data_IF_094339669136
#
_entry.id   IF_094339669136
#
_cell.length_a   1.000
_cell.length_b   1.000
_cell.length_c   1.000
_cell.angle_alpha   90.00
_cell.angle_beta   90.00
_cell.angle_gamma   90.00
#
_symmetry.space_group_name_H-M   'P 1'
#
loop_
_entity.id
_entity.type
_entity.pdbx_description
1 polymer ?
#
# COMPACT_ATOMS: atom_id res chain seq x y z
N UNK A 1 12.86 -2.60 24.40
CA UNK A 1 11.18 -2.55 24.54
C UNK A 1 11.48 -1.04 24.66
N UNK A 2 11.61 0.00 23.64
CA UNK A 2 11.04 0.82 24.08
C UNK A 2 9.86 1.74 24.32
N UNK A 3 8.83 1.88 25.10
CA UNK A 3 7.75 2.31 25.20
C UNK A 3 7.10 2.89 23.66
N UNK A 4 6.39 2.62 23.29
CA UNK A 4 5.89 3.14 21.80
C UNK A 4 5.12 4.57 22.98
N UNK A 5 4.90 5.79 22.17
CA UNK A 5 3.75 6.72 22.22
C UNK A 5 2.60 6.55 21.79
N UNK A 6 2.13 5.23 21.39
CA UNK A 6 0.88 4.63 21.14
C UNK A 6 0.44 3.60 22.01
N UNK A 7 1.43 2.85 22.97
CA UNK A 7 1.55 2.03 23.76
C UNK A 7 1.08 2.43 25.08
N UNK A 8 0.68 4.13 25.51
CA UNK A 8 0.41 4.67 26.10
C UNK A 8 -1.12 5.69 26.21
N UNK A 9 -1.74 5.29 25.05
CA UNK A 9 -2.80 5.92 24.60
C UNK A 9 -4.28 4.63 24.79
N UNK A 10 -4.89 5.15 24.56
CA UNK A 10 -6.70 4.36 24.51
C UNK A 10 -6.82 3.68 23.44
N UNK A 11 -7.12 2.19 23.53
CA UNK A 11 -7.15 1.73 22.25
C UNK A 11 -7.96 1.65 21.09
N UNK A 12 -8.90 2.38 21.85
CA UNK A 12 -9.92 3.12 20.45
C UNK A 12 -9.33 4.58 20.02
N UNK A 13 -8.77 4.77 20.28
CA UNK A 13 -8.17 6.10 19.38
C UNK A 13 -7.13 5.75 18.48
N UNK A 14 -6.48 4.60 19.09
CA UNK A 14 -5.69 4.37 17.52
C UNK A 14 -6.64 3.49 16.46
N UNK A 15 -7.33 2.80 16.98
CA UNK A 15 -8.46 1.85 16.72
C UNK A 15 -9.02 3.05 15.25
N UNK A 16 -9.71 4.32 16.13
CA UNK A 16 -10.01 5.09 15.02
C UNK A 16 -9.45 5.83 14.14
N UNK A 17 -8.23 6.44 14.62
CA UNK A 17 -7.12 6.37 13.93
C UNK A 17 -6.50 6.24 12.08
N UNK A 18 -6.64 4.52 12.93
CA UNK A 18 -6.30 3.35 11.76
C UNK A 18 -8.01 3.56 10.61
N UNK A 19 -8.70 3.36 11.51
CA UNK A 19 -10.25 3.23 10.32
C UNK A 19 -10.16 4.85 9.37
N UNK A 20 -9.66 5.99 10.17
CA UNK A 20 -10.07 6.98 9.20
C UNK A 20 -8.54 7.35 8.22
N UNK A 21 -7.51 6.69 8.69
CA UNK A 21 -6.31 6.73 7.62
C UNK A 21 -7.36 5.46 6.18
N UNK A 22 -7.51 4.31 6.41
CA UNK A 22 -7.83 3.66 5.72
C UNK A 22 -9.24 3.91 4.65
N UNK A 23 -10.25 4.93 5.78
CA UNK A 23 -11.20 5.40 5.23
C UNK A 23 -10.98 6.37 3.77
N UNK A 24 -9.90 7.30 4.07
CA UNK A 24 -9.02 8.23 2.97
C UNK A 24 -8.41 7.77 2.47
N UNK A 25 -7.81 6.35 2.54
CA UNK A 25 -6.95 5.78 1.28
C UNK A 25 -7.95 5.23 0.55
N UNK A 26 -9.02 4.85 0.74
CA UNK A 26 -9.52 3.80 -0.23
C UNK A 26 -10.74 4.95 -1.28
N UNK A 27 -11.17 6.39 -0.18
CA UNK A 27 -11.72 7.32 -0.66
C UNK A 27 -11.15 8.40 -2.05
N UNK A 28 -10.14 8.71 -1.64
CA UNK A 28 -9.25 9.23 -1.90
C UNK A 28 -8.05 8.47 -3.08
N UNK A 29 -8.91 7.93 -3.97
CA UNK A 29 -7.94 7.34 -5.35
C UNK A 29 -6.43 8.29 -5.86
N UNK A 30 -6.40 9.39 -5.39
CA UNK A 30 -5.37 10.26 -5.82
C UNK A 30 -3.82 9.62 -5.56
N UNK A 31 -3.17 9.51 -6.62
CA UNK A 31 -2.01 8.89 -6.47
C UNK A 31 -0.67 8.90 -5.48
N UNK A 32 -0.71 10.84 -5.30
CA UNK A 32 0.40 11.87 -4.60
C UNK A 32 -0.20 11.14 -2.60
N UNK A 33 -1.59 10.99 -2.90
CA UNK A 33 -2.27 10.93 -1.16
C UNK A 33 -1.85 9.27 -0.85
N UNK A 34 -1.98 8.55 -1.89
CA UNK A 34 -1.05 7.13 -1.43
C UNK A 34 -0.11 6.75 -0.99
N UNK A 35 0.78 7.79 -2.00
CA UNK A 35 2.35 7.77 -1.73
C UNK A 35 2.75 8.42 -0.38
N UNK A 36 1.97 9.26 0.09
CA UNK A 36 2.35 10.14 1.52
C UNK A 36 1.69 8.73 2.42
N UNK A 37 0.75 8.78 2.21
CA UNK A 37 0.23 7.31 3.45
C UNK A 37 1.04 6.38 3.40
N UNK A 38 2.00 5.70 2.09
CA UNK A 38 3.07 4.29 2.18
C UNK A 38 4.15 5.19 2.95
N UNK A 39 4.45 6.31 2.53
CA UNK A 39 5.55 7.09 3.15
C UNK A 39 5.69 7.49 4.98
N UNK A 40 4.42 7.82 5.11
CA UNK A 40 4.67 8.11 6.30
C UNK A 40 4.11 6.79 7.65
N UNK A 41 3.43 5.60 6.89
CA UNK A 41 3.64 4.48 6.99
C UNK A 41 4.79 3.46 6.88
N UNK A 42 5.31 3.87 6.50
CA UNK A 42 6.72 2.99 5.99
C UNK A 42 8.06 3.89 7.15
N UNK A 43 7.88 5.24 7.29
CA UNK A 43 8.74 5.98 8.12
C UNK A 43 8.47 5.28 9.69
N UNK A 44 6.92 5.00 9.82
CA UNK A 44 6.57 5.22 11.18
C UNK A 44 7.00 3.66 12.01
N UNK A 45 6.40 2.72 10.40
CA UNK A 45 6.93 1.24 10.98
C UNK A 45 8.17 1.04 11.15
N UNK A 46 9.18 1.43 10.52
CA UNK A 46 10.46 2.05 10.69
C UNK A 46 11.19 2.36 12.28
N UNK A 47 10.29 3.15 12.75
CA UNK A 47 10.70 4.27 13.90
C UNK A 47 10.47 2.62 15.30
N UNK A 48 9.24 2.42 14.83
CA UNK A 48 8.81 1.03 15.68
C UNK A 48 10.06 -0.06 15.58
N UNK A 49 10.56 -0.59 14.76
CA UNK A 49 11.13 -1.65 14.67
C UNK A 49 12.25 -1.59 14.24
N UNK A 50 12.67 -0.59 13.65
CA UNK A 50 14.01 -0.48 13.47
C UNK A 50 14.69 -1.21 12.44
N UNK A 51 15.79 -1.05 11.92
CA UNK A 51 16.46 -2.45 11.10
C UNK A 51 15.57 -3.65 10.70
N UNK A 52 14.93 -4.00 11.44
CA UNK A 52 14.32 -5.42 11.45
C UNK A 52 13.16 -5.13 10.54
N UNK A 53 12.33 -3.89 10.61
CA UNK A 53 11.64 -3.49 10.31
C UNK A 53 11.32 -3.13 8.57
N UNK A 54 12.96 -3.21 7.82
CA UNK A 54 12.81 -3.31 6.57
C UNK A 54 12.63 -4.53 6.03
N UNK A 55 13.23 -6.29 6.84
CA UNK A 55 12.47 -7.07 6.64
C UNK A 55 11.09 -7.46 6.49
N UNK A 56 10.66 -6.64 7.38
CA UNK A 56 9.01 -6.83 7.35
C UNK A 56 8.45 -6.21 6.38
N UNK A 57 8.77 -4.93 5.45
CA UNK A 57 8.50 -4.05 4.58
C UNK A 57 8.84 -5.13 3.44
N UNK A 58 10.01 -5.52 3.01
CA UNK A 58 10.75 -6.53 2.14
C UNK A 58 9.58 -7.78 1.79
N UNK A 59 8.92 -7.65 2.95
CA UNK A 59 8.52 -9.26 2.87
C UNK A 59 6.97 -9.15 2.27
N UNK A 60 6.50 -7.72 2.77
CA UNK A 60 4.60 -7.52 2.20
C UNK A 60 5.00 -6.91 0.44
N UNK A 61 6.43 -6.50 0.13
CA UNK A 61 6.53 -6.42 -0.88
C UNK A 61 6.23 -7.19 -2.36
N UNK A 62 6.09 -8.38 -1.91
CA UNK A 62 6.31 -9.63 -3.31
C UNK A 62 4.67 -9.22 -3.50
N UNK A 63 3.76 -9.32 -1.87
CA UNK A 63 2.06 -8.98 -2.05
C UNK A 63 1.88 -8.10 -3.48
N UNK A 64 2.55 -6.55 -2.86
CA UNK A 64 2.52 -5.60 -3.80
C UNK A 64 2.96 -5.95 -5.56
N UNK A 65 3.59 -6.45 -5.83
CA UNK A 65 4.25 -6.64 -7.00
C UNK A 65 2.82 -7.27 -7.42
N UNK A 66 2.89 -8.77 -6.81
CA UNK A 66 1.59 -9.42 -7.43
C UNK A 66 0.53 -8.73 -7.73
N UNK A 67 0.05 -8.21 -6.78
CA UNK A 67 -1.36 -7.69 -6.87
C UNK A 67 -1.38 -6.48 -8.19
N UNK A 68 -0.28 -5.67 -8.12
CA UNK A 68 0.16 -4.19 -9.22
C UNK A 68 0.18 -4.91 -10.35
N UNK A 69 1.44 -6.40 -10.84
CA UNK A 69 1.19 -7.45 -11.64
C UNK A 69 0.54 -7.44 -12.77
N UNK A 70 -0.69 -8.28 -11.23
CA UNK A 70 -1.67 -9.21 -12.20
C UNK A 70 -3.01 -8.31 -12.23
N UNK A 71 -2.96 -6.64 -11.91
CA UNK A 71 -4.33 -6.14 -12.27
C UNK A 71 -4.41 -6.22 -13.76
N UNK A 72 -3.40 -5.91 -14.51
CA UNK A 72 -2.79 -5.52 -16.45
C UNK A 72 -3.45 -7.17 -16.91
N UNK A 73 -3.53 -8.01 -16.04
CA UNK A 73 -4.13 -9.17 -16.65
C UNK A 73 -5.68 -9.31 -16.63
N UNK A 74 -5.95 -8.84 -15.76
CA UNK A 74 -7.84 -9.06 -15.44
C UNK A 74 -8.40 -7.77 -16.06
N UNK A 75 -7.70 -6.63 -16.06
CA UNK A 75 -7.81 -4.96 -16.94
C UNK A 75 -7.23 -4.44 -17.93
N UNK A 76 -8.25 -4.56 -18.75
CA UNK A 76 -7.26 -4.78 -20.59
C UNK A 76 -7.91 -2.83 -20.54
N UNK A 77 -8.33 -2.04 -19.54
CA UNK A 77 -8.57 -1.20 -20.05
C UNK A 77 -7.52 0.15 -20.38
N UNK A 78 -7.10 0.78 -21.57
CA UNK A 78 -6.17 1.62 -21.51
C UNK A 78 -5.61 1.51 -23.15
N UNK A 79 -5.11 3.17 -23.39
CA UNK A 79 -4.81 3.45 -24.66
C UNK A 79 -3.40 2.72 -24.99
N UNK A 80 -2.93 3.09 -24.26
CA UNK A 80 -1.26 3.38 -23.99
C UNK A 80 -0.57 1.53 -23.78
N UNK A 81 -0.37 0.37 -24.75
CA UNK A 81 0.20 -0.59 -24.97
C UNK A 81 1.52 -0.23 -25.18
N UNK A 82 1.81 -1.58 -23.85
CA UNK A 82 3.36 -1.65 -23.46
C UNK A 82 3.56 -3.35 -24.20
N UNK A 83 2.67 -3.99 -23.86
CA UNK A 83 3.08 -5.30 -24.85
C UNK A 83 1.97 -6.05 -24.53
N UNK A 84 2.08 -7.19 -25.20
CA UNK A 84 0.81 -8.28 -25.46
C UNK A 84 1.13 -10.05 -24.91
N UNK A 85 0.37 -9.66 -23.81
CA UNK A 85 0.70 -10.75 -22.87
C UNK A 85 -0.69 -12.18 -23.13
N UNK A 86 -1.20 -13.33 -23.32
CA UNK A 86 -1.67 -13.93 -23.35
C UNK A 86 -2.46 -13.61 -24.74
N UNK A 87 -1.88 -12.85 -25.93
CA UNK A 87 -2.99 -12.13 -26.87
C UNK A 87 -4.12 -11.28 -26.08
N UNK A 88 -3.42 -10.48 -25.16
CA UNK A 88 -4.05 -9.31 -24.16
C UNK A 88 -3.28 -7.82 -24.37
N UNK A 89 -3.78 -6.99 -24.79
CA UNK A 89 -3.22 -5.96 -24.46
C UNK A 89 -2.73 -5.56 -23.15
N UNK A 90 -1.44 -5.20 -22.59
CA UNK A 90 -1.03 -4.77 -21.50
C UNK A 90 -0.77 -3.46 -21.37
N UNK A 91 -1.43 -2.93 -20.73
CA UNK A 91 -1.92 -1.19 -20.69
C UNK A 91 -0.80 -0.70 -19.16
N UNK A 92 -0.18 0.93 -19.56
CA UNK A 92 -0.12 1.45 -19.23
C UNK A 92 -1.03 2.16 -17.75
N UNK A 93 -2.33 1.89 -18.32
CA UNK A 93 -3.35 2.83 -17.28
C UNK A 93 -3.86 1.63 -16.38
N UNK A 94 -3.80 0.36 -16.93
CA UNK A 94 -4.23 -0.64 -15.70
C UNK A 94 -2.76 -0.88 -15.15
N UNK A 95 -1.57 -1.08 -15.15
CA UNK A 95 -0.65 -1.42 -14.48
C UNK A 95 -0.51 -0.35 -13.55
N UNK A 96 -1.01 1.22 -13.63
CA UNK A 96 -1.23 1.90 -12.36
C UNK A 96 -2.10 2.00 -11.85
N UNK A 97 -3.29 1.85 -12.34
CA UNK A 97 -4.25 0.97 -11.68
C UNK A 97 -4.20 -0.04 -10.66
N UNK A 98 -2.91 -0.96 -11.03
CA UNK A 98 -2.25 -2.08 -10.38
C UNK A 98 -1.56 -1.37 -9.13
N UNK A 99 -0.81 -0.85 -10.01
CA UNK A 99 -0.29 0.15 -8.53
C UNK A 99 -0.69 0.65 -7.33
N UNK A 100 -1.98 1.28 -7.57
CA UNK A 100 -3.05 2.19 -6.80
C UNK A 100 -3.69 0.94 -5.49
N UNK A 101 -4.15 0.07 -6.21
CA UNK A 101 -4.50 -1.18 -5.70
C UNK A 101 -3.65 -1.66 -4.84
N UNK A 102 -2.60 -2.06 -5.63
CA UNK A 102 -1.63 -2.79 -5.13
C UNK A 102 -1.20 -2.30 -3.61
N UNK A 103 -0.79 -0.90 -3.79
CA UNK A 103 -0.42 0.29 -3.02
C UNK A 103 -1.18 0.31 -1.85
N UNK A 104 -2.83 0.72 -1.86
CA UNK A 104 -3.38 0.66 -0.80
C UNK A 104 -3.49 -0.54 0.41
N UNK A 105 -3.26 -2.12 -0.82
CA UNK A 105 -3.40 -2.79 0.21
C UNK A 105 -2.02 -2.77 1.56
N UNK A 106 -0.82 -2.52 0.74
CA UNK A 106 0.47 -2.31 1.43
C UNK A 106 0.68 -1.42 2.60
N UNK A 107 -0.32 -0.48 1.97
CA UNK A 107 -0.62 0.73 3.11
C UNK A 107 -1.16 0.41 4.23
N UNK A 108 -2.39 -0.56 4.13
CA UNK A 108 -2.96 -1.09 5.25
C UNK A 108 -2.21 -2.12 6.20
N UNK A 109 -1.73 -2.47 5.08
CA UNK A 109 -0.69 -3.92 6.24
C UNK A 109 0.48 -3.53 6.77
N UNK A 110 1.49 -1.90 5.98
CA UNK A 110 2.03 -1.04 7.06
C UNK A 110 1.71 -0.56 8.09
N UNK A 111 0.12 0.01 8.17
CA UNK A 111 -0.07 0.52 9.37
C UNK A 111 -1.07 -0.30 10.10
N UNK A 112 -1.37 -1.87 9.65
CA UNK A 112 -1.45 -2.81 10.85
C UNK A 112 -0.51 -3.21 11.58
N UNK A 113 0.81 -3.32 11.03
CA UNK A 113 1.70 -4.09 11.04
C UNK A 113 2.60 -3.18 12.09
N UNK A 114 2.38 -1.79 12.13
CA UNK A 114 2.79 -0.65 13.16
C UNK A 114 2.06 -0.54 14.55
#
# INVERSE_FOLDING_TARGET
MSRDAFSNRHPAVNFAFFLVVICCAVVIQHPAYLAVGIFSGAAYYLLLRGRKGLRGIAGMLPIFLILSLLNPLFNTYGAHILFHIFGRPYTLEALLYGFAIGGTFLEMLLWFGC
#
